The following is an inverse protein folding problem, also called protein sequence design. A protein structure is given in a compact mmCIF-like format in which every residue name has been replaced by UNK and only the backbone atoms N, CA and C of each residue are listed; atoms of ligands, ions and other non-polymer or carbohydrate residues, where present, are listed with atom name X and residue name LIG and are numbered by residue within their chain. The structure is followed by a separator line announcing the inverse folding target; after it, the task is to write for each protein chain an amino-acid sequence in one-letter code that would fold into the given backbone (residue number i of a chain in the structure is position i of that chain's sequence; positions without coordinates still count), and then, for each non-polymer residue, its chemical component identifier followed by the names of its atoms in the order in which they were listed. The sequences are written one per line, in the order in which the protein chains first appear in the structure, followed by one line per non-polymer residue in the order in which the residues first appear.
data_IF_609256137999
#
_entry.id   IF_609256137999
#
_cell.length_a   1.000
_cell.length_b   1.000
_cell.length_c   1.000
_cell.angle_alpha   90.00
_cell.angle_beta   90.00
_cell.angle_gamma   90.00
#
_symmetry.space_group_name_H-M   'P 1'
#
loop_
_entity.id
_entity.type
_entity.pdbx_description
1 polymer ?
#
# COMPACT_ATOMS: atom_id res chain seq x y z
N UNK A 1 -34.43 4.58 -43.35
CA UNK A 1 -33.47 3.39 -43.31
C UNK A 1 -32.45 4.31 -42.89
N UNK A 2 -32.15 4.93 -44.31
CA UNK A 2 -30.22 5.50 -44.31
C UNK A 2 -30.48 6.39 -43.01
N UNK A 3 -30.83 7.14 -42.50
CA UNK A 3 -31.05 8.42 -41.58
C UNK A 3 -30.79 7.28 -39.63
N UNK A 4 -31.60 6.11 -39.55
CA UNK A 4 -31.39 5.03 -38.94
C UNK A 4 -29.98 4.19 -38.65
N UNK A 5 -29.27 3.43 -40.21
CA UNK A 5 -28.34 3.50 -40.55
C UNK A 5 -26.98 4.26 -39.57
N UNK A 6 -27.09 6.06 -40.33
CA UNK A 6 -26.28 6.76 -39.91
C UNK A 6 -25.58 7.04 -38.39
N UNK A 7 -27.12 6.88 -38.17
CA UNK A 7 -26.91 7.60 -36.33
C UNK A 7 -26.27 6.23 -35.29
N UNK A 8 -26.46 5.36 -36.36
CA UNK A 8 -26.08 4.10 -35.57
C UNK A 8 -24.45 4.12 -35.42
N UNK A 9 -23.90 4.23 -36.94
CA UNK A 9 -22.73 4.66 -37.87
C UNK A 9 -21.95 5.07 -36.55
N UNK A 10 -22.53 6.14 -36.93
CA UNK A 10 -22.10 7.80 -35.60
C UNK A 10 -21.77 7.39 -34.64
N UNK A 11 -22.76 6.82 -34.07
CA UNK A 11 -22.72 6.41 -32.16
C UNK A 11 -21.65 5.09 -32.19
N UNK A 12 -21.92 4.04 -33.05
CA UNK A 12 -20.62 3.03 -32.86
C UNK A 12 -19.39 3.84 -33.03
N UNK A 13 -19.35 4.48 -33.63
CA UNK A 13 -17.77 5.38 -34.08
C UNK A 13 -17.71 6.16 -32.62
N UNK A 14 -18.41 6.86 -32.21
CA UNK A 14 -17.83 7.67 -30.76
C UNK A 14 -17.53 6.96 -29.62
N UNK A 15 -18.58 5.54 -29.64
CA UNK A 15 -18.11 4.75 -28.77
C UNK A 15 -16.79 4.11 -28.75
N UNK A 16 -16.42 3.42 -30.20
CA UNK A 16 -14.82 3.08 -30.70
C UNK A 16 -14.49 3.86 -30.34
N UNK A 17 -14.06 5.40 -30.35
CA UNK A 17 -13.44 5.63 -30.86
C UNK A 17 -12.82 6.38 -29.18
N UNK A 18 -13.82 6.39 -28.87
CA UNK A 18 -13.55 6.82 -26.87
C UNK A 18 -12.81 5.43 -26.49
N UNK A 19 -12.73 4.41 -26.28
CA UNK A 19 -12.27 3.22 -26.01
C UNK A 19 -11.21 2.97 -26.48
N UNK A 20 -10.88 3.41 -27.85
CA UNK A 20 -9.76 3.24 -28.55
C UNK A 20 -8.74 4.17 -27.97
N UNK A 21 -8.82 5.51 -27.40
CA UNK A 21 -8.33 6.42 -27.29
C UNK A 21 -7.97 5.90 -25.45
N UNK A 22 -8.78 5.67 -24.54
CA UNK A 22 -8.48 5.27 -23.71
C UNK A 22 -7.50 4.21 -23.57
N UNK A 23 -8.16 3.70 -24.14
CA UNK A 23 -6.87 2.34 -24.63
C UNK A 23 -5.47 3.13 -24.86
N UNK A 24 -4.88 3.60 -25.25
CA UNK A 24 -3.72 4.85 -26.15
C UNK A 24 -3.32 5.27 -24.85
N UNK A 25 -3.91 5.89 -24.32
CA UNK A 25 -3.95 6.54 -23.29
C UNK A 25 -3.23 5.57 -21.96
N UNK A 26 -3.94 4.69 -21.92
CA UNK A 26 -3.99 4.03 -20.37
C UNK A 26 -2.73 3.25 -21.02
N UNK A 27 -2.04 2.64 -22.27
CA UNK A 27 -1.22 2.18 -22.55
C UNK A 27 0.45 3.22 -22.42
N UNK A 28 -0.01 5.02 -22.57
CA UNK A 28 1.36 5.85 -22.38
C UNK A 28 1.15 5.82 -21.32
N UNK A 29 0.41 6.28 -20.37
CA UNK A 29 0.27 6.14 -18.77
C UNK A 29 1.24 4.88 -18.05
N UNK A 30 0.86 3.89 -18.44
CA UNK A 30 1.70 2.74 -18.37
C UNK A 30 3.56 2.79 -18.44
N UNK A 31 3.69 3.41 -19.88
CA UNK A 31 4.99 3.06 -20.33
C UNK A 31 5.82 4.29 -19.90
N UNK A 32 5.30 5.73 -19.69
CA UNK A 32 5.79 6.95 -19.29
C UNK A 32 5.63 7.12 -17.91
N UNK A 33 5.01 6.41 -16.98
CA UNK A 33 4.80 6.78 -15.77
C UNK A 33 5.02 5.49 -14.98
N UNK A 34 4.17 4.67 -14.75
CA UNK A 34 4.54 3.29 -14.23
C UNK A 34 5.59 2.82 -14.50
N UNK A 35 6.01 2.21 -14.91
CA UNK A 35 6.87 1.38 -15.68
C UNK A 35 8.32 2.19 -14.77
N UNK A 36 8.87 3.63 -14.82
CA UNK A 36 9.52 3.97 -14.58
C UNK A 36 10.02 3.82 -13.22
N UNK A 37 8.28 4.60 -12.61
CA UNK A 37 8.42 3.83 -11.13
C UNK A 37 8.44 3.29 -10.26
N UNK A 38 7.92 1.91 -10.81
CA UNK A 38 8.45 0.99 -10.55
C UNK A 38 9.94 0.27 -10.32
N UNK A 39 10.41 0.94 -11.60
CA UNK A 39 11.76 0.71 -11.57
C UNK A 39 12.85 1.57 -10.62
N UNK A 40 12.27 3.16 -10.27
CA UNK A 40 12.59 3.42 -9.08
C UNK A 40 12.60 2.71 -7.46
N UNK A 41 11.22 2.21 -7.53
CA UNK A 41 10.71 1.87 -6.48
C UNK A 41 12.17 0.75 -5.98
N UNK A 42 11.30 -0.22 -7.25
CA UNK A 42 12.77 -1.52 -7.01
C UNK A 42 14.10 -1.16 -7.08
N UNK A 43 14.43 -0.24 -7.40
CA UNK A 43 16.08 0.15 -7.34
C UNK A 43 16.04 0.60 -5.41
N UNK A 44 15.19 1.04 -4.82
CA UNK A 44 15.17 1.50 -3.71
C UNK A 44 15.28 0.58 -2.87
N UNK A 45 14.16 -0.70 -2.63
CA UNK A 45 14.50 -1.58 -2.30
C UNK A 45 15.20 -2.47 -2.06
N UNK A 46 15.84 -2.57 -3.40
CA UNK A 46 17.45 -2.95 -3.68
C UNK A 46 18.64 -2.28 -3.11
N UNK A 47 18.52 -1.32 -3.10
CA UNK A 47 19.53 -0.92 -1.80
C UNK A 47 19.08 -0.75 -0.26
N UNK A 48 17.99 -0.61 0.42
CA UNK A 48 17.49 -1.00 1.22
C UNK A 48 17.90 -2.41 2.09
N UNK A 49 17.98 -3.41 0.71
CA UNK A 49 18.05 -5.20 1.21
C UNK A 49 19.33 -5.32 1.33
N UNK A 50 19.97 -4.77 0.24
CA UNK A 50 21.85 -4.76 0.15
C UNK A 50 22.37 -3.77 1.35
N UNK A 51 22.04 -2.89 2.00
CA UNK A 51 22.80 -1.80 2.88
C UNK A 51 22.53 -3.02 4.50
N UNK A 52 21.51 -4.10 4.53
CA UNK A 52 21.23 -4.30 6.12
C UNK A 52 20.37 -3.26 6.89
N UNK A 53 19.86 -2.16 6.27
CA UNK A 53 19.23 -1.24 7.24
C UNK A 53 17.61 -2.19 7.07
N UNK A 54 17.07 -2.81 6.51
CA UNK A 54 15.95 -3.88 6.77
C UNK A 54 15.87 -4.78 7.74
N UNK A 55 17.45 -5.45 7.90
CA UNK A 55 17.71 -6.04 8.80
C UNK A 55 17.98 -5.44 10.52
N UNK A 56 18.74 -4.68 10.38
CA UNK A 56 18.24 -3.43 11.85
C UNK A 56 16.79 -3.23 12.06
N UNK A 57 16.23 -3.01 11.46
CA UNK A 57 14.67 -2.88 11.58
C UNK A 57 14.14 -3.94 12.29
N UNK A 58 14.50 -4.81 11.66
CA UNK A 58 13.80 -6.40 12.04
C UNK A 58 14.11 -6.98 13.16
N UNK A 59 15.63 -7.07 13.60
CA UNK A 59 15.88 -7.44 14.84
C UNK A 59 15.33 -6.18 15.85
N UNK A 60 15.12 -4.84 15.83
CA UNK A 60 14.56 -4.25 17.01
C UNK A 60 12.90 -4.52 17.09
N UNK A 61 12.20 -4.96 16.25
CA UNK A 61 11.24 -5.08 16.21
C UNK A 61 10.48 -6.85 16.62
N UNK A 62 11.62 -7.32 15.93
CA UNK A 62 11.67 -8.87 16.87
C UNK A 62 10.67 -8.84 18.01
N UNK A 63 11.36 -8.73 19.21
CA UNK A 63 10.90 -8.32 20.28
C UNK A 63 9.40 -8.06 20.85
N UNK A 64 8.66 -7.41 19.59
CA UNK A 64 7.44 -6.70 20.24
C UNK A 64 6.40 -7.32 19.07
N UNK A 65 6.85 -8.43 18.03
CA UNK A 65 6.02 -9.58 17.50
C UNK A 65 4.69 -10.35 18.27
N UNK A 66 5.35 -11.00 19.45
CA UNK A 66 4.96 -11.45 20.19
C UNK A 66 3.88 -11.29 21.55
N UNK A 67 3.40 -9.71 21.52
CA UNK A 67 2.35 -9.00 22.15
C UNK A 67 1.70 -8.98 21.33
N UNK A 68 0.37 -8.32 21.56
CA UNK A 68 -0.94 -7.18 20.66
C UNK A 68 -0.45 -5.93 21.60
N UNK A 69 0.33 -5.74 22.25
CA UNK A 69 0.87 -4.49 22.83
C UNK A 69 1.97 -4.17 21.96
N UNK A 70 2.71 -5.27 21.87
CA UNK A 70 3.75 -4.82 20.85
C UNK A 70 3.74 -4.92 19.64
N UNK A 71 2.40 -5.30 19.02
CA UNK A 71 2.50 -4.98 17.43
C UNK A 71 1.10 -3.82 17.15
N UNK A 72 0.55 -3.26 18.72
CA UNK A 72 0.29 -2.16 18.52
C UNK A 72 1.45 -0.89 18.15
N UNK A 73 2.15 -0.96 18.84
CA UNK A 73 3.14 0.00 18.82
C UNK A 73 4.36 -0.28 17.49
N UNK A 74 4.19 -1.32 16.81
CA UNK A 74 4.70 -1.57 15.63
C UNK A 74 3.68 -1.15 14.61
N UNK A 75 2.64 -1.36 14.56
CA UNK A 75 1.49 -0.31 13.83
C UNK A 75 1.55 1.22 13.76
N UNK A 76 2.02 2.07 15.33
CA UNK A 76 1.83 3.42 15.60
C UNK A 76 3.00 3.43 14.48
N UNK A 77 4.34 3.09 14.52
CA UNK A 77 5.40 3.38 14.17
C UNK A 77 5.25 3.14 12.50
N UNK A 78 4.97 2.07 12.17
CA UNK A 78 4.40 1.95 10.76
C UNK A 78 3.49 3.35 10.36
N UNK A 79 2.93 3.59 10.80
CA UNK A 79 1.50 4.77 10.27
C UNK A 79 2.03 6.12 10.60
N UNK A 80 3.29 6.50 11.01
CA UNK A 80 3.86 7.67 11.25
C UNK A 80 3.92 8.45 9.69
N UNK A 81 3.16 9.39 9.64
CA UNK A 81 3.05 9.87 7.99
C UNK A 81 4.28 10.39 7.48
N UNK A 82 5.57 10.53 7.88
CA UNK A 82 6.42 10.62 7.60
C UNK A 82 7.52 9.78 6.87
N UNK A 83 6.70 8.28 6.89
CA UNK A 83 7.38 6.96 6.66
C UNK A 83 6.89 6.90 5.06
N UNK A 84 5.72 7.69 5.38
CA UNK A 84 5.11 7.03 3.73
C UNK A 84 5.74 8.10 2.34
N UNK A 85 6.14 9.53 2.29
CA UNK A 85 6.97 10.19 1.31
C UNK A 85 8.10 9.21 1.66
N UNK A 86 8.68 8.88 2.16
CA UNK A 86 9.92 8.09 1.98
C UNK A 86 9.44 6.85 1.38
N UNK A 87 8.82 6.68 0.22
CA UNK A 87 7.93 5.53 -0.01
C UNK A 87 8.74 4.32 -0.42
N UNK A 88 10.18 3.69 0.18
CA UNK A 88 10.70 2.73 0.27
C UNK A 88 10.30 2.16 1.79
N UNK A 89 11.06 2.64 3.03
CA UNK A 89 11.48 1.98 3.86
C UNK A 89 9.74 1.47 4.50
N UNK A 90 8.22 2.50 4.68
CA UNK A 90 7.38 1.98 5.13
C UNK A 90 6.95 0.10 4.87
N UNK A 91 7.02 -0.16 3.05
CA UNK A 91 6.88 -0.89 2.40
C UNK A 91 7.81 -2.03 2.38
N UNK A 92 9.25 -1.91 3.19
CA UNK A 92 10.06 -2.56 3.20
C UNK A 92 10.00 -3.24 4.48
N UNK A 93 9.71 -1.76 5.47
CA UNK A 93 9.52 -2.90 6.82
C UNK A 93 8.40 -3.53 6.88
N UNK A 94 7.23 -3.27 6.08
CA UNK A 94 6.27 -4.69 5.98
C UNK A 94 6.53 -5.68 5.47
N UNK A 95 7.32 -5.70 4.33
CA UNK A 95 8.10 -7.12 3.90
C UNK A 95 8.57 -7.41 4.58
N UNK A 96 9.81 -7.14 5.19
CA UNK A 96 10.66 -7.67 6.03
C UNK A 96 10.32 -8.42 7.21
N UNK A 97 9.46 -7.50 7.48
CA UNK A 97 9.02 -7.87 9.17
C UNK A 97 7.76 -8.96 8.85
N UNK A 98 6.85 -8.87 7.82
CA UNK A 98 6.12 -10.05 7.77
C UNK A 98 6.95 -11.36 7.30
N UNK A 99 7.60 -11.43 6.42
CA UNK A 99 8.76 -12.55 6.32
C UNK A 99 8.64 -13.35 7.94
N UNK A 100 9.49 -12.20 8.87
CA UNK A 100 10.05 -12.72 10.16
C UNK A 100 8.96 -13.44 10.75
N UNK A 101 7.88 -12.44 11.10
CA UNK A 101 6.47 -12.96 12.28
C UNK A 101 6.52 -14.46 11.35
N UNK A 102 6.19 -14.60 10.17
CA UNK A 102 5.74 -15.61 9.33
C UNK A 102 6.72 -17.12 9.73
N UNK A 103 8.14 -16.16 9.36
CA UNK A 103 8.87 -17.63 9.67
C UNK A 103 9.09 -18.07 11.57
N UNK A 104 8.73 -17.41 12.24
CA UNK A 104 8.70 -17.40 13.88
C UNK A 104 7.44 -17.99 14.02
N UNK A 105 6.14 -17.68 13.48
CA UNK A 105 4.69 -18.76 13.36
C UNK A 105 5.02 -19.89 12.99
N UNK A 106 6.26 -20.51 11.61
CA UNK A 106 5.95 -21.31 11.54
C UNK A 106 7.11 -22.57 11.81
N UNK A 107 8.35 -21.95 12.89
CA UNK A 107 8.93 -22.83 14.40
C UNK A 107 7.85 -22.97 15.47
N UNK A 108 6.73 -22.04 15.11
CA UNK A 108 6.44 -22.52 16.58
C UNK A 108 6.85 -21.95 17.86
N UNK A 109 7.67 -20.83 17.50
CA UNK A 109 8.08 -19.50 18.50
C UNK A 109 6.96 -18.36 18.93
N UNK A 110 6.06 -18.28 17.93
CA UNK A 110 5.07 -17.05 17.92
C UNK A 110 3.36 -17.93 18.33
N UNK A 111 2.67 -17.68 18.61
CA UNK A 111 1.11 -18.35 18.26
C UNK A 111 0.77 -18.20 16.68
N UNK A 112 -0.16 -18.81 15.95
CA UNK A 112 -0.78 -18.91 14.67
C UNK A 112 -1.64 -17.47 15.03
N UNK A 113 -2.53 -17.46 15.98
CA UNK A 113 -3.35 -16.55 16.19
C UNK A 113 -2.93 -14.93 16.18
N UNK A 114 -1.50 -14.53 16.21
CA UNK A 114 -0.89 -13.44 16.07
C UNK A 114 -0.81 -13.38 14.58
N UNK A 115 -0.74 -14.12 13.55
CA UNK A 115 -0.67 -13.98 12.26
C UNK A 115 -1.70 -13.07 12.23
N UNK A 116 -3.10 -12.52 11.93
CA UNK A 116 -3.90 -11.58 11.34
C UNK A 116 -3.77 -10.06 12.47
N UNK A 117 -3.39 -9.84 13.05
CA UNK A 117 -3.22 -9.28 14.71
C UNK A 117 -1.69 -8.32 13.48
N UNK A 118 -0.81 -9.54 13.39
CA UNK A 118 1.04 -8.58 13.12
C UNK A 118 0.50 -8.35 11.67
N UNK A 119 -0.34 -9.53 10.51
CA UNK A 119 -0.89 -8.22 9.49
C UNK A 119 -0.85 -7.02 9.44
N UNK A 120 -2.07 -6.47 10.59
CA UNK A 120 -2.62 -5.10 10.47
C UNK A 120 -1.52 -4.02 11.01
N UNK A 121 -0.66 -4.77 12.11
CA UNK A 121 0.15 -3.70 12.39
C UNK A 121 1.59 -3.72 11.19
N UNK A 122 1.77 -4.10 10.72
CA UNK A 122 2.64 -4.10 9.52
C UNK A 122 2.18 -3.32 8.13
N UNK A 123 0.89 -3.29 8.16
CA UNK A 123 0.37 -2.76 6.81
C UNK A 123 -0.63 -2.07 7.12
N UNK A 124 -0.58 -0.89 8.07
CA UNK A 124 -1.79 0.24 8.67
C UNK A 124 -1.03 1.17 7.23
N UNK A 125 -0.37 1.13 6.19
CA UNK A 125 -0.16 2.16 5.02
C UNK A 125 -1.63 1.56 4.10
N UNK A 126 -1.92 0.19 3.85
CA UNK A 126 -2.82 0.06 2.93
C UNK A 126 -2.69 0.91 1.85
N UNK A 127 -1.73 1.21 1.40
CA UNK A 127 -1.20 1.67 0.14
C UNK A 127 -1.81 3.34 -0.08
N UNK A 128 -2.13 4.13 1.33
CA UNK A 128 -2.37 5.13 1.78
C UNK A 128 -0.83 6.17 1.42
N UNK A 129 0.68 5.90 0.91
CA UNK A 129 1.34 5.78 0.62
C UNK A 129 1.34 6.13 -0.78
N UNK A 130 0.41 5.70 -1.29
CA UNK A 130 0.39 6.03 -2.73
C UNK A 130 -0.54 6.88 -3.31
N UNK A 131 -1.54 7.35 -2.32
CA UNK A 131 -2.52 8.67 -2.52
C UNK A 131 -1.40 9.67 -2.96
N UNK A 132 -0.90 10.47 -2.48
CA UNK A 132 -0.12 11.35 -3.25
C UNK A 132 0.23 10.85 -4.45
N UNK A 133 0.72 10.53 -4.36
CA UNK A 133 1.24 9.63 -5.89
C UNK A 133 0.42 9.63 -6.88
N UNK A 134 -1.09 8.69 -6.86
CA UNK A 134 -2.10 8.81 -7.45
C UNK A 134 -2.77 9.73 -7.58
N UNK A 135 -3.37 11.06 -7.00
CA UNK A 135 -3.39 12.21 -7.08
C UNK A 135 -3.06 12.73 -7.86
N UNK A 136 -1.54 13.09 -7.68
CA UNK A 136 -0.44 13.50 -8.58
C UNK A 136 -1.36 13.10 -10.14
N UNK A 137 -0.69 11.70 -10.64
CA UNK A 137 -1.15 11.33 -11.58
C UNK A 137 -1.95 11.27 -11.99
N UNK A 138 -3.31 11.57 -11.51
CA UNK A 138 -4.83 12.11 -11.79
C UNK A 138 -4.68 13.07 -11.47
N UNK A 139 -4.32 13.76 -11.86
CA UNK A 139 -3.87 15.20 -12.33
C UNK A 139 -4.92 15.80 -11.80
N UNK A 140 -5.12 15.50 -10.20
CA UNK A 140 -6.36 15.93 -9.45
C UNK A 140 -6.38 17.87 -9.08
N UNK A 141 -7.31 18.37 -8.04
CA UNK A 141 -7.07 19.24 -8.30
C UNK A 141 -6.22 20.12 -6.51
N UNK A 142 -5.59 20.95 -6.80
CA UNK A 142 -4.68 21.39 -5.97
C UNK A 142 -5.54 21.49 -3.98
N UNK A 143 -6.96 21.43 -4.16
CA UNK A 143 -7.49 21.49 -2.68
C UNK A 143 -7.69 20.21 -3.15
N UNK A 144 -8.14 18.71 -3.61
CA UNK A 144 -8.17 17.94 -3.09
C UNK A 144 -6.79 16.99 -3.01
N UNK A 145 -5.86 17.82 -3.59
CA UNK A 145 -4.53 16.78 -3.07
C UNK A 145 -4.14 17.39 -1.30
N UNK A 146 -4.74 18.63 -1.30
CA UNK A 146 -3.98 19.25 -0.12
C UNK A 146 -5.06 18.93 1.11
N UNK A 147 -6.50 18.52 1.08
CA UNK A 147 -7.19 17.87 1.86
C UNK A 147 -6.98 16.66 2.40
N UNK A 148 -6.83 15.67 0.72
CA UNK A 148 -7.19 14.16 0.53
C UNK A 148 -5.57 13.77 0.97
N UNK A 149 -4.44 14.02 0.88
CA UNK A 149 -3.53 13.31 1.31
C UNK A 149 -3.10 13.53 2.63
N UNK A 150 -3.66 14.69 3.29
CA UNK A 150 -3.25 14.50 4.76
C UNK A 150 -4.55 14.02 5.73
N UNK A 151 -5.44 13.84 5.17
CA UNK A 151 -6.62 12.82 5.66
C UNK A 151 -6.40 11.11 5.68
N UNK A 152 -5.54 11.04 4.76
CA UNK A 152 -5.33 9.63 4.26
C UNK A 152 -4.26 9.35 5.33
N UNK A 153 -3.61 10.20 5.32
CA UNK A 153 -2.64 9.95 6.36
C UNK A 153 -2.46 9.76 7.35
N UNK A 154 -3.18 10.59 8.15
CA UNK A 154 -3.38 10.93 9.05
C UNK A 154 -4.77 9.76 10.15
N UNK A 155 -5.46 9.82 9.13
CA UNK A 155 -6.82 8.35 9.27
C UNK A 155 -6.22 6.94 9.75
N UNK A 156 -5.44 6.74 9.23
CA UNK A 156 -4.07 5.09 9.63
C UNK A 156 -3.96 5.34 11.16
N UNK A 157 -3.02 6.63 11.70
CA UNK A 157 -3.05 6.32 13.14
C UNK A 157 -3.78 5.93 13.99
N UNK A 158 -5.09 6.23 13.51
CA UNK A 158 -6.35 5.21 14.37
C UNK A 158 -6.98 4.49 13.73
N UNK A 159 -7.23 4.16 13.03
CA UNK A 159 -7.78 3.07 11.72
C UNK A 159 -6.34 1.37 11.46
N UNK A 160 -5.35 2.05 11.53
CA UNK A 160 -4.25 0.98 11.82
C UNK A 160 -4.56 0.16 13.56
N UNK A 161 -3.88 0.76 14.43
CA UNK A 161 -4.29 -0.37 15.56
C UNK A 161 -5.78 -0.54 16.15
N UNK A 162 -6.52 0.54 15.87
CA UNK A 162 -7.69 -0.50 15.80
C UNK A 162 -7.86 -1.60 14.74
N UNK A 163 -7.83 -1.62 13.56
CA UNK A 163 -7.39 -3.01 12.62
C UNK A 163 -6.60 -3.95 13.30
N UNK A 164 -5.64 -3.90 14.20
CA UNK A 164 -5.02 -4.99 15.10
C UNK A 164 -5.54 -5.42 16.14
N UNK A 165 -6.42 -4.90 16.90
CA UNK A 165 -7.18 -5.23 17.90
C UNK A 165 -8.30 -6.14 17.23
N UNK A 166 -9.14 -5.77 16.23
CA UNK A 166 -9.73 -6.41 15.81
C UNK A 166 -9.54 -7.65 15.06
N UNK A 167 -7.79 -7.48 14.34
CA UNK A 167 -7.45 -8.64 14.10
C UNK A 167 -7.29 -9.84 14.66
N UNK A 168 -7.28 -9.49 16.28
CA UNK A 168 -6.95 -9.90 17.49
C UNK A 168 -8.38 -10.99 17.89
N UNK A 169 -9.76 -9.92 18.09
CA UNK A 169 -10.60 -10.55 18.34
C UNK A 169 -10.75 -11.85 17.17
N UNK A 170 -10.34 -11.47 16.12
CA UNK A 170 -10.89 -12.46 14.87
C UNK A 170 -10.26 -13.07 15.02
N UNK A 171 -9.04 -13.85 15.55
CA UNK A 171 -8.06 -14.45 16.15
C UNK A 171 -8.29 -15.40 17.28
N UNK A 172 -8.89 -15.05 18.02
CA UNK A 172 -9.71 -16.02 19.33
C UNK A 172 -9.64 -16.94 18.80
N UNK A 173 -9.13 -18.13 19.71
CA UNK A 173 -9.36 -19.33 19.50
C UNK A 173 -9.08 -19.95 17.88
N UNK A 174 -8.08 -19.73 17.30
CA UNK A 174 -6.99 -20.60 16.37
C UNK A 174 -6.03 -21.22 17.36
#
# INVERSE_FOLDING_TARGET
MQALIERIGRSVGGVVGTLFQAGRDAVDLCLKTIIPFMAFVTFVIGLILETGVGDAIANGIKGFASSLGGLMIVCIICAIPVLSPLLGPGAVIAQIVGVLIGTEIGRGNIDVSMALPALFAINPQVGCDFVPVGLALGEAEPETVTVGVPAVLTSRMITGPISVVVGYLFALGL
#
